data_IF_618092828985
#
_entry.id   IF_618092828985
#
_cell.length_a   1.000
_cell.length_b   1.000
_cell.length_c   1.000
_cell.angle_alpha   90.00
_cell.angle_beta   90.00
_cell.angle_gamma   90.00
#
_symmetry.space_group_name_H-M   'P 1'
#
loop_
_entity.id
_entity.type
_entity.pdbx_description
1 polymer ?
#
# COMPACT_ATOMS: atom_id res chain seq x y z
N UNK A 1 49.53 3.74 42.83
CA UNK A 1 48.05 3.55 42.52
C UNK A 1 46.83 4.28 41.45
N UNK A 2 47.03 3.51 40.10
CA UNK A 2 45.95 3.35 39.14
C UNK A 2 45.03 3.36 39.76
N UNK A 3 44.04 4.14 39.24
CA UNK A 3 42.39 3.62 39.24
C UNK A 3 41.85 3.21 37.99
N UNK A 4 41.34 2.06 38.16
CA UNK A 4 40.61 1.43 37.24
C UNK A 4 39.72 2.36 36.53
N UNK A 5 40.02 2.25 35.38
CA UNK A 5 38.95 2.76 34.41
C UNK A 5 37.85 1.70 34.51
N UNK A 6 36.53 1.56 34.67
CA UNK A 6 35.80 1.00 33.94
C UNK A 6 35.23 0.99 32.52
N UNK A 7 36.26 0.32 31.60
CA UNK A 7 36.01 0.34 30.46
C UNK A 7 34.16 0.21 30.14
N UNK A 8 33.30 0.77 30.08
CA UNK A 8 32.15 -0.04 29.38
C UNK A 8 32.07 -0.36 28.07
N UNK A 9 32.44 -1.76 27.68
CA UNK A 9 32.49 -2.14 26.80
C UNK A 9 31.71 -1.63 25.13
N UNK A 10 32.61 -0.71 24.45
CA UNK A 10 31.56 -0.69 23.37
C UNK A 10 30.75 -2.05 22.95
N UNK A 11 29.41 -1.64 22.47
CA UNK A 11 28.79 -2.69 21.91
C UNK A 11 29.33 -2.83 20.23
N UNK A 12 28.86 -3.88 20.06
CA UNK A 12 29.18 -4.39 18.61
C UNK A 12 28.58 -4.01 17.65
N UNK A 13 28.80 -4.37 16.33
CA UNK A 13 27.86 -4.26 15.52
C UNK A 13 27.34 -5.44 15.72
N UNK A 14 27.15 -6.89 15.86
CA UNK A 14 26.44 -8.04 16.59
C UNK A 14 25.65 -7.53 17.42
N UNK A 15 26.14 -7.08 18.43
CA UNK A 15 25.10 -7.14 19.94
C UNK A 15 23.95 -5.65 19.31
N UNK A 16 23.97 -4.90 18.58
CA UNK A 16 22.86 -4.35 17.79
C UNK A 16 22.33 -4.82 17.14
N UNK A 17 22.56 -5.60 15.73
CA UNK A 17 21.97 -6.36 15.33
C UNK A 17 21.00 -7.59 15.87
N UNK A 18 21.72 -7.93 17.01
CA UNK A 18 21.07 -9.66 17.63
C UNK A 18 20.04 -8.14 18.09
N UNK A 19 20.30 -7.22 19.07
CA UNK A 19 18.36 -6.66 19.58
C UNK A 19 17.46 -6.52 18.25
N UNK A 20 17.73 -5.64 17.36
CA UNK A 20 17.04 -5.41 16.53
C UNK A 20 16.20 -6.86 15.95
N UNK A 21 16.89 -7.83 16.08
CA UNK A 21 16.32 -8.88 15.10
C UNK A 21 15.25 -9.70 16.13
N UNK A 22 15.59 -9.95 17.46
CA UNK A 22 14.94 -9.98 18.08
C UNK A 22 13.93 -9.55 18.72
N UNK A 23 14.02 -7.88 18.79
CA UNK A 23 12.89 -6.91 18.57
C UNK A 23 12.09 -7.56 17.46
N UNK A 24 12.42 -7.55 15.94
CA UNK A 24 11.64 -7.20 15.24
C UNK A 24 11.01 -8.85 15.18
N UNK A 25 11.60 -10.27 15.50
CA UNK A 25 11.18 -11.45 15.57
C UNK A 25 9.92 -11.29 16.61
N UNK A 26 9.78 -10.93 18.16
CA UNK A 26 8.86 -10.43 18.86
C UNK A 26 7.44 -10.03 18.24
N UNK A 27 7.74 -8.85 17.17
CA UNK A 27 7.05 -8.11 16.73
C UNK A 27 6.19 -8.58 15.41
N UNK A 28 6.99 -9.66 14.94
CA UNK A 28 6.96 -10.43 13.15
C UNK A 28 5.79 -11.11 13.58
N UNK A 29 4.47 -10.69 12.85
CA UNK A 29 3.03 -11.74 12.72
C UNK A 29 3.07 -12.87 12.62
N UNK A 30 2.28 -13.72 13.12
CA UNK A 30 2.32 -15.09 12.68
C UNK A 30 2.60 -15.44 11.71
N UNK A 31 2.75 -16.86 11.09
CA UNK A 31 2.31 -17.74 10.20
C UNK A 31 1.04 -17.72 9.93
N UNK A 32 0.21 -17.03 8.68
CA UNK A 32 -0.94 -17.19 8.30
C UNK A 32 -1.00 -19.23 8.03
N UNK A 33 -2.13 -19.73 8.74
CA UNK A 33 -2.58 -21.24 8.81
C UNK A 33 -2.99 -21.31 7.33
N UNK A 34 -2.65 -22.31 6.70
CA UNK A 34 -3.08 -22.35 5.14
C UNK A 34 -4.81 -22.58 5.51
N UNK A 35 -5.08 -23.97 6.35
CA UNK A 35 -6.30 -23.99 6.19
C UNK A 35 -7.47 -23.31 6.53
N UNK A 36 -6.72 -22.43 7.55
CA UNK A 36 -7.84 -21.70 8.25
C UNK A 36 -7.95 -20.51 7.33
N UNK A 37 -7.30 -20.02 6.62
CA UNK A 37 -7.49 -19.25 5.80
C UNK A 37 -8.34 -19.21 4.26
N UNK A 38 -7.97 -20.75 4.07
CA UNK A 38 -9.34 -21.61 3.44
C UNK A 38 -10.30 -21.41 3.64
N UNK A 39 -10.80 -21.77 4.80
CA UNK A 39 -11.96 -21.90 5.49
C UNK A 39 -12.57 -20.81 5.44
N UNK A 40 -12.03 -19.68 5.88
CA UNK A 40 -12.52 -18.13 5.98
C UNK A 40 -13.08 -17.68 4.57
N UNK A 41 -11.97 -17.85 3.82
CA UNK A 41 -12.22 -17.22 2.20
C UNK A 41 -13.32 -18.03 1.43
N UNK A 42 -13.85 -19.11 2.21
CA UNK A 42 -14.98 -19.98 1.19
C UNK A 42 -16.47 -19.59 2.45
N UNK A 43 -16.01 -19.23 3.17
CA UNK A 43 -17.08 -18.70 4.15
C UNK A 43 -17.70 -16.94 3.34
N UNK A 44 -16.22 -16.35 2.96
CA UNK A 44 -16.58 -14.93 2.11
C UNK A 44 -17.43 -15.21 0.62
N UNK A 45 -17.01 -16.52 -0.04
CA UNK A 45 -17.23 -16.61 -1.43
C UNK A 45 -16.05 -16.77 -1.76
N UNK A 46 -15.12 -17.49 -1.45
CA UNK A 46 -13.75 -17.77 -2.08
C UNK A 46 -13.78 -17.48 -3.73
N UNK A 47 -14.71 -17.44 -4.63
CA UNK A 47 -14.84 -16.91 -5.66
C UNK A 47 -15.29 -15.93 -5.99
N UNK A 48 -15.26 -14.86 -5.55
CA UNK A 48 -15.72 -13.45 -5.47
C UNK A 48 -14.66 -12.87 -5.93
N UNK A 49 -14.31 -11.89 -6.71
CA UNK A 49 -13.12 -11.12 -7.24
C UNK A 49 -12.75 -10.48 -6.42
N UNK A 50 -12.94 -10.00 -5.03
CA UNK A 50 -12.32 -9.60 -4.04
C UNK A 50 -11.27 -10.47 -3.19
N UNK A 51 -12.22 -11.17 -2.94
CA UNK A 51 -11.71 -12.60 -2.24
C UNK A 51 -10.18 -13.46 -2.98
N UNK A 52 -10.58 -13.72 -4.03
CA UNK A 52 -9.61 -13.62 -4.74
C UNK A 52 -8.06 -13.07 -4.92
N UNK A 53 -8.49 -11.64 -5.02
CA UNK A 53 -7.52 -10.87 -4.47
C UNK A 53 -7.10 -10.64 -3.24
N UNK A 54 -7.50 -10.93 -2.16
CA UNK A 54 -7.24 -10.78 -0.68
C UNK A 54 -6.08 -12.03 -0.70
N UNK A 55 -6.70 -13.46 -1.33
CA UNK A 55 -5.49 -14.57 -1.10
C UNK A 55 -4.10 -14.54 -1.79
N UNK A 56 -4.61 -13.22 -2.62
CA UNK A 56 -2.76 -13.83 -3.78
C UNK A 56 -2.18 -12.55 -2.96
N UNK A 57 -2.73 -11.57 -2.10
CA UNK A 57 -2.40 -10.71 -1.30
C UNK A 57 -1.53 -11.83 0.10
N UNK A 58 -2.48 -12.22 0.64
CA UNK A 58 -2.27 -13.16 1.95
C UNK A 58 -1.00 -14.02 1.67
N UNK A 59 -0.83 -14.55 0.40
CA UNK A 59 0.23 -15.83 -0.14
C UNK A 59 1.69 -14.88 -0.54
N UNK A 60 1.48 -13.68 -0.72
CA UNK A 60 2.73 -12.66 -0.92
C UNK A 60 3.36 -12.59 0.41
N UNK A 61 2.34 -11.74 1.42
CA UNK A 61 2.75 -11.67 2.95
C UNK A 61 3.31 -12.48 3.58
N UNK A 62 2.61 -13.90 3.29
CA UNK A 62 3.28 -15.30 4.31
C UNK A 62 4.10 -15.62 3.40
N UNK A 63 4.47 -15.27 2.83
CA UNK A 63 6.23 -15.56 1.65
C UNK A 63 7.12 -14.93 2.66
N UNK A 64 6.88 -13.36 2.43
CA UNK A 64 7.50 -12.63 3.37
C UNK A 64 7.88 -12.79 4.64
N UNK A 65 6.70 -13.07 5.25
CA UNK A 65 7.17 -13.45 6.83
C UNK A 65 7.56 -14.71 6.99
N UNK A 66 7.65 -15.81 6.41
CA UNK A 66 8.26 -16.81 6.71
C UNK A 66 10.08 -16.52 6.46
N UNK A 67 10.26 -16.32 5.16
CA UNK A 67 11.57 -15.96 4.99
C UNK A 67 12.63 -14.70 5.71
N UNK A 68 11.68 -13.59 6.30
CA UNK A 68 12.15 -12.87 7.46
C UNK A 68 12.36 -13.91 8.71
N UNK A 69 11.46 -14.47 9.22
CA UNK A 69 11.40 -15.37 10.47
C UNK A 69 12.65 -16.35 10.67
N UNK A 70 12.84 -17.00 8.99
CA UNK A 70 13.89 -17.91 9.40
C UNK A 70 14.85 -16.95 9.14
N UNK A 71 15.53 -16.11 8.37
CA UNK A 71 16.20 -15.09 8.42
C UNK A 71 16.69 -14.83 9.43
N UNK A 72 16.06 -13.78 10.98
CA UNK A 72 16.09 -13.45 11.57
C UNK A 72 16.47 -14.66 12.80
N UNK A 73 16.23 -15.56 12.77
CA UNK A 73 16.38 -16.57 13.79
C UNK A 73 18.13 -17.25 13.48
N UNK A 74 18.25 -17.29 11.83
CA UNK A 74 19.46 -18.08 11.40
C UNK A 74 20.37 -17.23 12.23
N UNK A 75 20.16 -15.46 11.77
CA UNK A 75 20.84 -14.78 11.95
C UNK A 75 21.61 -14.40 13.34
N UNK A 76 19.98 -14.73 14.44
CA UNK A 76 20.40 -14.51 16.09
C UNK A 76 21.24 -15.76 16.42
N UNK A 77 20.73 -17.05 16.17
CA UNK A 77 21.90 -18.12 16.58
C UNK A 77 23.50 -18.09 15.29
N UNK A 78 23.16 -17.29 14.38
CA UNK A 78 24.66 -17.34 13.88
C UNK A 78 25.54 -15.78 14.85
N UNK A 79 25.21 -15.27 15.30
CA UNK A 79 25.72 -14.36 16.06
C UNK A 79 26.11 -14.83 17.86
N UNK A 80 25.55 -15.62 18.52
CA UNK A 80 25.67 -16.65 19.14
C UNK A 80 26.36 -17.93 19.07
N UNK A 81 27.01 -17.78 17.67
CA UNK A 81 27.92 -18.82 17.49
C UNK A 81 27.73 -20.21 17.21
N UNK A 82 26.19 -20.29 17.50
CA UNK A 82 25.68 -22.03 17.23
C UNK A 82 25.39 -22.27 15.74
N UNK A 83 24.98 -21.35 14.61
CA UNK A 83 25.29 -21.59 13.43
C UNK A 83 26.20 -20.86 12.87
N UNK A 84 27.12 -21.43 11.48
CA UNK A 84 27.71 -20.71 10.62
C UNK A 84 27.31 -19.20 10.04
N UNK A 85 28.03 -17.89 10.06
CA UNK A 85 27.38 -17.01 9.29
C UNK A 85 28.21 -17.43 8.28
N UNK A 86 26.89 -17.57 7.02
CA UNK A 86 26.91 -17.50 5.76
C UNK A 86 27.20 -16.06 4.98
N UNK A 87 27.45 -16.03 3.91
CA UNK A 87 27.83 -14.59 3.06
C UNK A 87 26.31 -13.62 3.10
N UNK A 88 25.15 -14.58 3.10
CA UNK A 88 23.72 -14.40 3.03
C UNK A 88 23.18 -13.58 4.36
N UNK A 89 23.81 -14.18 5.61
CA UNK A 89 23.34 -13.66 6.86
C UNK A 89 24.46 -12.57 7.29
N UNK A 90 25.82 -12.33 6.32
CA UNK A 90 26.63 -11.47 6.99
C UNK A 90 26.09 -10.35 6.01
N UNK A 91 25.37 -10.10 4.82
CA UNK A 91 24.84 -9.41 4.14
C UNK A 91 23.86 -8.80 5.18
N UNK A 92 22.80 -9.70 5.08
CA UNK A 92 21.92 -9.17 6.45
C UNK A 92 22.11 -8.33 7.77
N UNK A 93 22.87 -8.83 8.15
CA UNK A 93 23.42 -8.04 9.38
C UNK A 93 24.20 -6.69 8.92
N UNK A 94 24.59 -6.66 7.63
CA UNK A 94 25.80 -5.54 7.69
C UNK A 94 24.41 -4.15 7.48
N UNK A 95 23.19 -5.24 6.63
CA UNK A 95 22.30 -4.10 6.29
C UNK A 95 21.29 -3.56 7.39
N UNK A 96 21.00 -4.55 8.27
CA UNK A 96 20.34 -3.93 9.47
C UNK A 96 21.02 -3.27 10.21
N UNK A 97 22.37 -3.26 10.85
CA UNK A 97 23.49 -2.74 11.24
C UNK A 97 22.79 -1.08 10.50
N UNK A 98 23.37 -1.22 9.11
CA UNK A 98 22.70 0.06 8.32
C UNK A 98 21.71 0.75 8.07
N UNK A 99 20.62 0.33 9.00
CA UNK A 99 19.11 0.30 9.34
C UNK A 99 18.29 0.33 7.91
N UNK A 100 19.11 -0.62 7.12
CA UNK A 100 18.42 -1.08 5.37
C UNK A 100 18.24 -2.09 5.37
N UNK A 101 17.47 -2.33 4.47
CA UNK A 101 16.33 -3.42 4.39
C UNK A 101 17.23 -4.37 3.35
N UNK A 102 17.29 -5.63 4.11
CA UNK A 102 18.21 -7.03 3.47
C UNK A 102 17.74 -7.35 2.39
N UNK A 103 18.54 -7.56 1.23
CA UNK A 103 18.39 -7.85 -0.17
C UNK A 103 16.96 -8.85 -0.56
N UNK A 104 16.99 -9.88 0.32
CA UNK A 104 16.19 -11.12 0.23
C UNK A 104 14.79 -10.24 0.78
N UNK A 105 14.64 -9.73 1.75
CA UNK A 105 13.15 -9.24 1.68
C UNK A 105 12.95 -8.25 0.54
N UNK A 106 13.97 -7.05 0.20
CA UNK A 106 13.33 -5.87 -1.06
C UNK A 106 12.72 -6.69 -1.93
N UNK A 107 13.65 -7.57 -2.43
CA UNK A 107 12.90 -8.79 -3.60
C UNK A 107 11.37 -9.15 -3.60
N UNK A 108 10.89 -9.21 -2.35
CA UNK A 108 9.49 -9.25 -2.09
C UNK A 108 8.82 -8.82 -1.53
N UNK A 109 9.25 -7.55 -1.75
CA UNK A 109 8.82 -6.76 -0.87
C UNK A 109 8.53 -5.20 -1.78
N UNK A 110 8.39 -4.00 -1.26
CA UNK A 110 8.72 -2.73 -1.57
C UNK A 110 9.44 -2.04 -0.97
N UNK A 111 9.90 -0.65 -1.65
CA UNK A 111 11.08 0.35 -1.22
C UNK A 111 10.27 0.72 -0.34
N UNK A 112 11.23 1.09 0.94
CA UNK A 112 11.04 2.36 2.26
C UNK A 112 12.62 2.72 1.79
N UNK A 113 12.44 4.10 3.06
CA UNK A 113 13.48 4.20 3.48
C UNK A 113 14.45 4.16 4.54
N UNK A 114 14.30 3.47 5.48
CA UNK A 114 14.78 2.53 6.49
C UNK A 114 14.02 1.47 6.47
N UNK A 115 15.20 0.46 7.70
CA UNK A 115 14.48 -0.52 7.96
C UNK A 115 13.28 -0.53 9.09
N UNK A 116 13.08 0.25 9.83
CA UNK A 116 12.45 0.84 10.56
C UNK A 116 11.25 0.92 10.32
N UNK A 117 10.99 2.03 9.01
CA UNK A 117 9.51 2.42 8.43
C UNK A 117 9.17 1.23 7.66
N UNK A 118 10.00 0.31 7.25
CA UNK A 118 9.19 -0.52 6.49
C UNK A 118 9.10 -1.61 7.26
N UNK A 119 9.40 -2.23 8.32
CA UNK A 119 8.60 -2.85 9.51
C UNK A 119 7.63 -2.67 9.52
N UNK A 120 7.46 -1.32 9.76
CA UNK A 120 6.19 -0.64 10.48
C UNK A 120 5.21 -1.11 9.44
N UNK A 121 5.25 -0.62 8.46
CA UNK A 121 4.92 -0.61 6.80
C UNK A 121 3.95 -2.32 6.76
N UNK A 122 5.74 -3.23 7.11
CA UNK A 122 4.72 -4.52 7.04
C UNK A 122 3.65 -5.17 7.81
N UNK A 123 3.54 -4.68 9.04
CA UNK A 123 2.88 -4.82 10.68
C UNK A 123 1.52 -4.38 9.92
N UNK A 124 1.38 -2.69 9.30
CA UNK A 124 0.38 -2.11 8.97
C UNK A 124 -0.36 -3.10 8.02
N UNK A 125 0.29 -3.20 6.77
CA UNK A 125 -0.33 -4.11 5.99
C UNK A 125 -0.99 -5.48 6.35
N UNK A 126 0.13 -6.12 7.17
CA UNK A 126 -1.16 -7.28 7.55
C UNK A 126 -1.91 -6.83 8.72
N UNK A 127 -1.56 -6.20 9.31
CA UNK A 127 -3.21 -5.74 9.92
C UNK A 127 -3.72 -6.01 9.23
N UNK A 128 -4.11 -5.30 7.88
CA UNK A 128 -5.23 -4.61 6.98
C UNK A 128 -5.65 -6.05 6.34
N UNK A 129 -4.85 -6.99 6.07
CA UNK A 129 -4.98 -8.42 5.40
C UNK A 129 -5.29 -9.50 6.68
N UNK A 130 -5.08 -9.09 7.95
CA UNK A 130 -5.66 -10.14 9.05
C UNK A 130 -7.10 -9.52 9.64
N UNK A 131 -7.36 -7.94 9.25
CA UNK A 131 -8.67 -7.77 9.92
C UNK A 131 -9.65 -8.06 8.61
N UNK A 132 -9.74 -8.25 7.40
CA UNK A 132 -9.73 -8.79 6.35
C UNK A 132 -10.85 -9.77 6.60
N UNK A 133 -9.25 -10.49 6.59
CA UNK A 133 -9.51 -12.01 6.49
C UNK A 133 -10.43 -12.57 7.81
N UNK A 134 -10.45 -12.05 9.01
CA UNK A 134 -11.18 -12.49 10.36
C UNK A 134 -12.18 -11.72 10.65
N UNK A 135 -12.16 -10.10 10.40
CA UNK A 135 -13.43 -9.43 10.34
C UNK A 135 -14.16 -9.12 9.54
N UNK A 136 -14.18 -9.37 8.25
CA UNK A 136 -14.70 -9.73 6.70
C UNK A 136 -14.43 -8.17 6.08
N UNK A 137 -15.42 -7.56 5.24
CA UNK A 137 -14.72 -6.74 4.44
C UNK A 137 -14.62 -5.49 4.64
N UNK A 138 -13.23 -4.69 4.61
CA UNK A 138 -13.00 -3.45 5.37
C UNK A 138 -13.84 -2.22 4.98
N UNK A 139 -15.05 -1.75 5.64
CA UNK A 139 -15.42 -0.41 4.69
C UNK A 139 -14.69 0.65 3.80
N UNK A 140 -13.35 0.72 4.26
CA UNK A 140 -12.92 1.74 3.54
C UNK A 140 -10.96 1.20 3.56
N UNK A 141 -10.04 0.99 2.09
CA UNK A 141 -9.13 0.06 1.73
C UNK A 141 -8.18 0.92 2.04
N UNK A 142 -7.05 0.66 2.70
CA UNK A 142 -5.64 1.59 2.42
C UNK A 142 -5.23 0.63 1.04
N UNK A 143 -5.54 1.13 -0.18
CA UNK A 143 -4.85 1.44 -1.15
C UNK A 143 -3.06 0.66 -1.41
N UNK A 144 -2.88 2.01 -0.55
CA UNK A 144 -1.27 1.81 -0.80
C UNK A 144 -0.21 0.96 0.07
N UNK A 145 -1.49 0.16 1.15
CA UNK A 145 -1.48 -1.36 1.99
C UNK A 145 -1.08 -2.44 1.39
N UNK A 146 -1.58 -2.42 -0.17
CA UNK A 146 -1.66 -3.82 -1.46
C UNK A 146 0.01 -4.21 -2.17
N UNK A 147 0.31 -4.76 -1.97
CA UNK A 147 1.23 -5.07 -2.80
C UNK A 147 0.96 -5.09 -4.38
N UNK A 148 -0.70 -4.97 -4.69
CA UNK A 148 -0.80 -5.20 -5.99
C UNK A 148 -1.84 -4.26 -6.02
N UNK A 149 -1.62 -2.79 -5.74
CA UNK A 149 -2.85 -2.23 -6.07
C UNK A 149 -3.91 -2.25 -7.31
N UNK A 150 -3.21 -2.51 -8.72
CA UNK A 150 -3.69 -2.54 -10.05
C UNK A 150 -4.47 -3.74 -10.01
N UNK A 151 -4.41 -4.77 -9.19
CA UNK A 151 -5.05 -5.97 -9.13
C UNK A 151 -6.69 -5.95 -7.90
N UNK A 152 -6.07 -4.99 -6.54
CA UNK A 152 -7.46 -4.55 -5.77
C UNK A 152 -8.60 -3.91 -7.21
N UNK A 153 -8.02 -3.25 -8.05
CA UNK A 153 -8.59 -2.17 -8.94
C UNK A 153 -9.81 -3.05 -9.68
N UNK A 154 -8.99 -4.10 -10.29
CA UNK A 154 -9.56 -5.40 -11.07
C UNK A 154 -10.29 -5.80 -10.54
N UNK A 155 -10.20 -6.44 -9.35
CA UNK A 155 -11.00 -7.20 -8.65
C UNK A 155 -12.52 -6.53 -8.06
N UNK A 156 -12.34 -4.49 -8.07
CA UNK A 156 -13.33 -3.78 -7.91
C UNK A 156 -14.28 -3.91 -9.04
N UNK A 157 -13.39 -4.01 -10.19
CA UNK A 157 -14.06 -3.69 -11.45
C UNK A 157 -15.21 -5.00 -11.85
N UNK A 158 -14.23 -6.12 -11.90
CA UNK A 158 -14.80 -7.77 -11.99
C UNK A 158 -16.35 -7.83 -11.17
N UNK A 159 -16.23 -7.23 -10.06
CA UNK A 159 -17.19 -6.89 -8.70
C UNK A 159 -18.11 -6.37 -9.52
N UNK A 160 -17.96 -5.09 -9.47
CA UNK A 160 -19.16 -4.54 -9.94
C UNK A 160 -19.85 -4.64 -11.12
N UNK A 161 -19.03 -5.08 -12.22
CA UNK A 161 -19.52 -6.00 -13.39
C UNK A 161 -20.79 -7.03 -13.62
N UNK A 162 -19.72 -7.84 -12.03
CA UNK A 162 -20.89 -9.30 -11.83
C UNK A 162 -22.62 -8.75 -11.62
N UNK A 163 -22.48 -8.04 -10.63
CA UNK A 163 -23.39 -7.36 -9.88
C UNK A 163 -24.52 -6.75 -10.65
N UNK A 164 -24.11 -6.21 -12.28
CA UNK A 164 -24.92 -6.13 -13.49
C UNK A 164 -25.18 -6.75 -14.72
N UNK A 165 -26.22 -6.64 -14.49
CA UNK A 165 -27.18 -8.40 -15.55
C UNK A 165 -26.94 -6.93 -17.03
N UNK A 166 -26.05 -7.76 -18.05
CA UNK A 166 -25.48 -7.91 -19.14
C UNK A 166 -24.87 -6.49 -19.21
N UNK A 167 -23.68 -6.53 -18.33
CA UNK A 167 -22.50 -5.50 -18.12
C UNK A 167 -21.23 -6.74 -19.15
N UNK A 168 -20.46 -5.88 -19.52
CA UNK A 168 -19.15 -6.99 -20.37
C UNK A 168 -18.17 -5.83 -19.89
N UNK A 169 -16.83 -6.83 -19.11
CA UNK A 169 -16.42 -5.93 -18.68
C UNK A 169 -14.80 -5.29 -19.70
N UNK A 170 -15.07 -5.67 -21.04
CA UNK A 170 -14.81 -4.99 -21.78
C UNK A 170 -15.23 -3.38 -21.88
N UNK A 171 -16.54 -3.32 -21.58
CA UNK A 171 -16.83 -2.12 -21.53
C UNK A 171 -17.04 -1.44 -20.57
N UNK A 172 -16.58 -2.12 -19.57
CA UNK A 172 -16.85 -1.31 -18.35
C UNK A 172 -15.21 -0.81 -18.10
N UNK A 173 -15.47 0.44 -17.86
CA UNK A 173 -14.23 1.44 -16.70
C UNK A 173 -14.15 1.68 -15.42
N UNK A 174 -13.31 1.92 -14.77
CA UNK A 174 -13.10 2.65 -13.43
C UNK A 174 -13.60 4.14 -13.80
N UNK A 175 -14.34 4.25 -12.40
CA UNK A 175 -14.27 5.77 -12.54
C UNK A 175 -14.76 6.06 -11.12
N UNK A 176 -13.94 7.23 -10.45
CA UNK A 176 -14.28 7.78 -9.01
C UNK A 176 -14.78 8.92 -8.62
N UNK A 177 -15.24 8.97 -7.44
CA UNK A 177 -15.47 10.15 -6.71
C UNK A 177 -14.94 10.53 -5.73
N UNK A 178 -13.89 11.68 -5.55
CA UNK A 178 -13.21 12.04 -4.47
C UNK A 178 -14.80 12.52 -3.48
N UNK A 179 -14.00 11.89 -1.94
CA UNK A 179 -15.15 12.64 -1.00
C UNK A 179 -14.88 13.40 -0.20
N UNK A 180 -15.92 14.13 0.78
CA UNK A 180 -15.17 15.02 1.60
C UNK A 180 -15.09 14.66 3.01
N UNK A 181 -14.69 13.10 3.16
CA UNK A 181 -14.58 12.48 4.10
C UNK A 181 -13.39 12.00 4.51
N UNK A 182 -12.82 12.27 5.86
CA UNK A 182 -11.46 11.12 5.84
C UNK A 182 -12.01 9.45 6.09
N UNK A 183 -10.75 9.20 6.36
CA UNK A 183 -11.30 7.49 6.96
C UNK A 183 -11.97 7.68 8.00
N UNK A 184 -11.71 7.94 9.06
CA UNK A 184 -11.83 7.83 10.59
C UNK A 184 -13.56 8.16 10.27
N UNK A 185 -13.92 9.08 9.20
CA UNK A 185 -15.35 9.42 9.37
C UNK A 185 -16.59 8.70 8.39
N UNK A 186 -15.60 7.55 7.74
CA UNK A 186 -16.42 6.45 6.76
C UNK A 186 -17.23 5.11 7.82
N UNK A 187 -18.14 4.91 8.17
CA UNK A 187 -18.83 4.22 8.75
C UNK A 187 -19.24 3.19 8.08
N UNK A 188 -19.74 3.35 6.66
CA UNK A 188 -20.23 2.14 6.00
C UNK A 188 -19.81 1.81 4.95
N UNK A 189 -19.70 0.65 4.30
CA UNK A 189 -19.17 0.75 2.66
C UNK A 189 -20.01 1.02 1.51
N UNK A 190 -19.56 1.38 0.58
CA UNK A 190 -20.66 1.49 -0.57
C UNK A 190 -21.00 0.61 -1.17
N UNK A 191 -22.76 1.30 -1.48
CA UNK A 191 -23.11 0.35 -2.21
C UNK A 191 -22.83 -0.17 -3.37
N UNK A 192 -21.74 0.42 -3.98
CA UNK A 192 -20.68 -0.22 -5.06
C UNK A 192 -19.66 -0.22 -4.90
N UNK A 193 -18.60 -1.13 -5.46
CA UNK A 193 -17.08 -0.79 -5.79
C UNK A 193 -16.50 -0.60 -4.26
N UNK A 194 -15.33 0.56 -3.74
CA UNK A 194 -14.75 0.54 -3.00
C UNK A 194 -14.86 1.76 -2.52
N UNK A 195 -14.40 2.54 -1.07
CA UNK A 195 -13.78 3.56 -1.07
C UNK A 195 -12.31 3.19 -0.48
N UNK A 196 -11.21 4.47 -1.06
CA UNK A 196 -9.63 4.34 -0.73
C UNK A 196 -9.36 5.35 0.17
N UNK A 197 -8.24 4.48 0.76
CA UNK A 197 -7.58 5.81 1.61
C UNK A 197 -5.71 5.88 1.53
N UNK A 198 -5.00 6.61 1.64
CA UNK A 198 -3.83 6.28 1.82
C UNK A 198 -2.93 7.11 0.65
N UNK A 199 -3.40 7.95 -0.10
CA UNK A 199 -3.27 8.51 -1.63
C UNK A 199 -2.56 10.18 -1.26
N UNK A 200 -1.36 10.04 -1.55
CA UNK A 200 -0.89 11.62 -1.45
C UNK A 200 -0.85 12.30 -2.80
N UNK A 201 -1.27 13.66 -2.90
CA UNK A 201 -1.18 14.44 -4.05
C UNK A 201 -0.36 15.02 -3.90
N UNK A 202 0.58 15.16 -5.17
CA UNK A 202 1.86 16.27 -5.13
C UNK A 202 1.64 16.86 -6.48
N UNK A 203 2.40 18.72 -6.26
CA UNK A 203 2.20 19.84 -7.30
C UNK A 203 0.43 19.93 -7.47
N UNK A 204 -0.01 20.16 -6.28
CA UNK A 204 -1.70 20.51 -6.44
C UNK A 204 -1.85 19.97 -4.85
N UNK A 205 -3.01 20.90 -4.35
CA UNK A 205 -3.56 20.65 -2.95
C UNK A 205 -5.22 20.29 -3.56
N UNK A 206 -5.69 19.55 -2.63
CA UNK A 206 -7.11 19.58 -3.02
C UNK A 206 -8.16 20.03 -1.93
N UNK A 207 -8.83 21.09 -2.44
CA UNK A 207 -9.94 21.24 -1.73
C UNK A 207 -11.40 20.86 -1.50
N UNK A 208 -10.82 20.48 -0.45
CA UNK A 208 -12.19 19.30 0.36
C UNK A 208 -13.86 19.94 0.26
N UNK A 209 -13.90 21.38 0.66
CA UNK A 209 -15.31 21.94 0.72
C UNK A 209 -15.70 22.21 -0.62
N UNK A 210 -15.28 22.55 -1.72
CA UNK A 210 -15.49 22.26 -3.34
C UNK A 210 -15.17 21.11 -4.14
N UNK A 211 -14.44 20.37 -3.20
CA UNK A 211 -14.33 18.66 -4.20
C UNK A 211 -13.59 19.43 -5.37
N UNK A 212 -12.10 19.88 -5.64
CA UNK A 212 -11.39 20.07 -6.59
C UNK A 212 -10.17 20.32 -6.47
N UNK A 213 -9.03 20.36 -7.35
CA UNK A 213 -7.93 21.01 -7.10
C UNK A 213 -7.49 22.32 -7.52
N UNK A 214 -6.79 23.04 -6.23
CA UNK A 214 -6.43 24.29 -6.16
C UNK A 214 -4.80 24.05 -5.50
N UNK A 215 -4.43 25.47 -6.13
CA UNK A 215 -2.40 25.34 -6.34
C UNK A 215 -1.93 24.74 -4.91
N UNK A 216 -0.87 24.51 -4.97
CA UNK A 216 -0.26 23.72 -3.75
C UNK A 216 0.09 25.37 -2.82
N UNK A 217 0.16 25.22 -1.44
CA UNK A 217 0.54 25.83 -0.63
C UNK A 217 2.16 25.82 -0.64
N UNK A 218 3.17 27.38 -0.53
CA UNK A 218 4.36 26.99 -0.81
C UNK A 218 4.60 26.53 0.65
N UNK A 219 6.03 25.37 0.43
CA UNK A 219 6.60 24.40 0.99
C UNK A 219 6.01 22.70 1.32
N UNK A 220 4.88 23.12 0.85
CA UNK A 220 4.07 21.50 0.86
C UNK A 220 4.01 20.90 -0.03
N UNK A 221 5.10 20.07 -0.48
CA UNK A 221 4.93 19.13 -1.44
C UNK A 221 4.06 17.86 -1.69
N UNK A 222 3.29 17.40 -0.41
CA UNK A 222 2.51 16.21 -0.30
C UNK A 222 1.55 16.67 0.39
N UNK A 223 0.32 16.15 -0.11
CA UNK A 223 -1.00 16.86 0.87
C UNK A 223 -1.63 14.88 0.91
N UNK A 224 -2.05 14.70 1.64
CA UNK A 224 -2.75 13.51 2.02
C UNK A 224 -4.62 13.85 1.82
N UNK A 225 -4.70 13.04 0.56
CA UNK A 225 -5.81 13.28 -0.13
C UNK A 225 -7.32 12.18 0.60
N UNK A 226 -8.58 13.20 1.01
CA UNK A 226 -9.88 12.37 1.28
C UNK A 226 -9.64 10.91 1.02
N UNK A 227 -10.88 10.46 1.25
CA UNK A 227 -11.17 8.96 0.73
C UNK A 227 -12.06 8.99 -0.56
N UNK A 228 -11.13 8.57 -1.59
CA UNK A 228 -11.89 8.09 -2.74
C UNK A 228 -12.73 7.27 -2.89
N UNK A 229 -14.05 7.53 -3.53
CA UNK A 229 -14.63 6.23 -3.94
C UNK A 229 -14.44 5.83 -5.26
N UNK A 230 -14.41 4.76 -5.68
CA UNK A 230 -13.95 3.82 -6.64
C UNK A 230 -15.12 3.17 -7.05
N UNK A 231 -15.27 3.47 -8.30
CA UNK A 231 -16.49 2.37 -8.99
C UNK A 231 -15.94 1.80 -9.93
N UNK A 232 -17.05 1.10 -11.11
CA UNK A 232 -16.91 0.67 -11.96
C UNK A 232 -18.59 1.58 -13.51
N UNK A 233 -18.39 1.83 -14.54
CA UNK A 233 -19.42 2.06 -15.24
C UNK A 233 -19.06 1.16 -16.84
N UNK A 234 -20.37 1.06 -17.07
CA UNK A 234 -20.20 1.02 -18.65
C UNK A 234 -20.56 1.85 -19.57
N UNK A 235 -19.03 2.10 -20.49
CA UNK A 235 -19.27 2.92 -21.23
C UNK A 235 -20.29 2.83 -22.86
N UNK A 236 -20.91 1.74 -23.09
CA UNK A 236 -21.91 1.66 -23.83
C UNK A 236 -22.96 1.88 -23.05
N UNK A 237 -23.68 1.88 -21.91
CA UNK A 237 -25.30 2.15 -21.66
C UNK A 237 -24.79 3.58 -21.15
N UNK A 238 -24.01 4.21 -20.75
CA UNK A 238 -24.10 5.64 -20.28
C UNK A 238 -23.38 6.46 -21.11
N UNK A 239 -24.03 6.84 -21.87
CA UNK A 239 -23.82 8.02 -23.28
C UNK A 239 -23.44 9.49 -22.66
N UNK A 240 -24.55 9.38 -21.22
CA UNK A 240 -24.18 11.07 -20.41
C UNK A 240 -23.01 11.83 -20.12
N UNK A 241 -21.91 11.01 -20.03
CA UNK A 241 -20.41 11.05 -19.63
C UNK A 241 -19.52 11.29 -20.85
N UNK A 242 -20.50 10.94 -22.30
CA UNK A 242 -19.73 10.65 -23.55
C UNK A 242 -19.00 12.05 -23.91
N UNK A 243 -19.30 13.26 -23.43
CA UNK A 243 -18.25 14.73 -23.79
C UNK A 243 -18.08 15.58 -23.53
N UNK A 244 -19.49 16.14 -22.47
CA UNK A 244 -19.19 16.93 -21.62
C UNK A 244 -18.23 17.25 -20.33
N UNK A 245 -18.83 16.65 -19.23
CA UNK A 245 -17.72 16.16 -17.80
C UNK A 245 -16.12 16.07 -18.31
N UNK A 246 -15.64 15.56 -18.68
CA UNK A 246 -14.08 15.40 -19.47
C UNK A 246 -13.26 16.49 -19.50
N UNK A 247 -14.27 17.66 -19.95
CA UNK A 247 -13.31 18.60 -19.49
C UNK A 247 -12.92 19.28 -18.50
N UNK A 248 -14.00 19.28 -17.80
CA UNK A 248 -13.34 20.00 -16.37
C UNK A 248 -12.89 18.80 -15.36
N UNK A 249 -12.28 17.78 -15.68
CA UNK A 249 -11.14 16.91 -15.33
C UNK A 249 -9.80 16.92 -15.90
N UNK A 250 -9.14 16.74 -14.46
CA UNK A 250 -7.74 16.57 -14.71
C UNK A 250 -7.54 15.16 -14.70
N UNK A 251 -6.68 14.16 -15.88
CA UNK A 251 -6.80 12.38 -15.42
C UNK A 251 -5.68 12.80 -14.88
N UNK A 252 -5.80 12.56 -13.73
CA UNK A 252 -4.20 12.40 -12.38
C UNK A 252 -3.86 11.41 -12.61
N UNK A 253 -2.51 10.95 -13.02
CA UNK A 253 -2.17 9.63 -12.75
C UNK A 253 -1.32 9.34 -10.98
N UNK A 254 -1.95 8.21 -10.95
CA UNK A 254 -1.65 7.53 -9.62
C UNK A 254 0.15 6.46 -10.13
N UNK A 255 0.62 6.65 -8.69
CA UNK A 255 2.33 6.12 -8.91
C UNK A 255 2.52 5.44 -7.79
N UNK A 256 3.08 4.28 -7.77
CA UNK A 256 3.56 3.51 -6.08
C UNK A 256 4.42 4.47 -5.32
N UNK A 257 4.98 4.99 -5.76
CA UNK A 257 6.39 6.21 -5.12
C UNK A 257 6.56 7.53 -6.18
N UNK A 258 7.18 8.73 -5.16
CA UNK A 258 7.58 9.52 -6.36
C UNK A 258 8.50 9.35 -7.82
N UNK A 259 9.27 8.26 -7.78
CA UNK A 259 10.11 8.24 -8.88
C UNK A 259 9.34 7.72 -9.86
N UNK A 260 8.38 8.56 -11.07
CA UNK A 260 7.08 8.32 -11.68
C UNK A 260 7.99 7.55 -13.50
N UNK A 261 7.73 6.25 -13.26
CA UNK A 261 7.94 5.37 -14.22
C UNK A 261 6.97 4.63 -14.39
N UNK A 262 7.06 3.92 -15.85
CA UNK A 262 6.02 3.16 -15.92
C UNK A 262 5.72 1.46 -14.97
N UNK A 263 6.86 1.41 -14.32
CA UNK A 263 6.82 0.25 -13.68
C UNK A 263 6.37 0.61 -12.05
N UNK A 264 5.83 1.77 -11.62
CA UNK A 264 5.44 2.31 -10.95
C UNK A 264 4.34 3.10 -10.92
N UNK A 265 4.06 2.62 -12.61
CA UNK A 265 2.27 3.32 -12.86
C UNK A 265 1.44 2.17 -11.78
N UNK A 266 0.13 2.81 -11.55
CA UNK A 266 -0.87 1.99 -10.99
C UNK A 266 -2.12 2.54 -11.78
N UNK A 267 -2.84 3.56 -11.76
CA UNK A 267 -3.89 3.85 -12.28
C UNK A 267 -4.24 5.04 -13.01
N UNK A 268 -4.91 6.14 -13.55
CA UNK A 268 -5.64 7.04 -14.03
C UNK A 268 -7.01 7.71 -12.86
N UNK A 269 -6.93 8.84 -12.38
CA UNK A 269 -8.24 9.11 -11.49
C UNK A 269 -8.52 10.77 -11.79
N UNK A 270 -9.89 10.41 -11.87
CA UNK A 270 -10.23 11.70 -12.14
C UNK A 270 -10.59 12.81 -11.33
N UNK A 271 -9.76 14.27 -11.57
CA UNK A 271 -9.81 14.87 -10.07
C UNK A 271 -10.33 16.42 -10.94
N UNK A 272 -11.56 16.92 -10.43
CA UNK A 272 -11.98 18.30 -10.61
C UNK A 272 -10.90 19.19 -11.00
N UNK A 273 -11.31 20.29 -11.96
CA UNK A 273 -10.68 21.05 -12.30
C UNK A 273 -11.19 22.46 -11.44
N UNK A 274 -11.09 23.72 -11.51
CA UNK A 274 -11.06 24.94 -10.72
C UNK A 274 -11.40 25.60 -11.79
N UNK A 275 -12.79 26.34 -12.40
CA UNK A 275 -13.19 26.95 -12.98
C UNK A 275 -12.34 27.77 -14.02
N UNK A 276 -11.21 27.86 -13.70
CA UNK A 276 -10.51 28.90 -14.06
C UNK A 276 -8.80 28.64 -14.60
N UNK A 277 -8.86 26.97 -14.29
CA UNK A 277 -7.96 26.44 -15.02
C UNK A 277 -8.44 25.02 -15.77
N UNK A 278 -7.62 25.22 -16.88
CA UNK A 278 -8.14 23.60 -18.00
C UNK A 278 -7.22 22.50 -17.06
N UNK A 279 -7.55 21.08 -17.40
CA UNK A 279 -6.69 19.87 -17.54
C UNK A 279 -5.10 20.46 -17.85
N UNK A 280 -4.65 21.08 -18.83
CA UNK A 280 -3.43 21.12 -19.11
C UNK A 280 -2.42 22.11 -18.52
N UNK A 281 -3.18 22.98 -17.29
CA UNK A 281 -2.38 23.70 -16.70
C UNK A 281 -1.88 22.35 -15.34
N UNK A 282 -2.40 21.41 -15.09
CA UNK A 282 -2.67 20.31 -13.97
C UNK A 282 -1.28 19.43 -14.36
N UNK A 283 -1.35 19.35 -15.91
CA UNK A 283 0.07 18.59 -16.77
C UNK A 283 0.89 19.44 -16.48
N UNK A 284 1.15 21.15 -16.89
CA UNK A 284 2.32 21.54 -16.93
C UNK A 284 2.55 21.73 -15.51
N UNK A 285 1.87 21.20 -14.61
CA UNK A 285 2.56 21.72 -12.86
C UNK A 285 2.82 19.95 -12.48
N UNK A 286 3.24 18.58 -13.34
CA UNK A 286 3.33 17.89 -13.38
C UNK A 286 2.36 17.34 -11.95
N UNK A 287 1.27 17.30 -11.75
CA UNK A 287 0.12 17.31 -10.45
C UNK A 287 0.05 15.49 -10.70
N UNK A 288 0.26 14.62 -9.59
CA UNK A 288 0.07 13.06 -9.82
C UNK A 288 -0.31 12.97 -8.45
N UNK A 289 -0.86 12.07 -7.89
CA UNK A 289 -1.14 11.18 -7.13
C UNK A 289 -0.10 9.83 -6.43
N UNK A 290 0.19 10.04 -5.03
CA UNK A 290 1.04 8.85 -4.61
C UNK A 290 0.80 7.57 -3.59
N UNK A 291 1.16 6.65 -4.14
CA UNK A 291 0.64 5.74 -3.26
C UNK A 291 1.36 5.94 -1.77
N UNK A 292 2.91 6.06 -1.87
CA UNK A 292 3.86 6.84 -1.03
C UNK A 292 5.25 7.80 -1.11
N UNK A 293 5.19 8.59 -0.41
CA UNK A 293 6.02 9.99 -0.49
C UNK A 293 7.44 9.27 -0.06
N UNK A 294 7.59 8.13 0.86
CA UNK A 294 9.33 7.92 1.54
C UNK A 294 9.49 7.16 0.97
#
# INVERSE_FOLDING_TARGET
QPKDASTGALETREDVVYRVAVDMLEKLPPNYIQFEVNERLNQMGALQPMNIFLRQELNRIQKLIIIMRENLTDLTLAIDGTIVMSEQLRQALDCMYDATIPNQWKKLSWESSTLGFWFTELIERNHQFYEWLHNGRPVCFWMTGFFNPQGFLTAVRQEVTRNHKGWALDTVVLWNEVTRSMKDDIQRPPVEGAYVYGLFLEGAEFDQKNLRLIESKPKILYQGMPVIHIQAMDISKDKEISKEPMKNFYVCPVYKKPCRTDLTYVTSLYLRCPPNKSADHWVLRGVALLCDIR
#
